data_IF_637169815231
#
_entry.id   IF_637169815231
#
_cell.length_a   1.000
_cell.length_b   1.000
_cell.length_c   1.000
_cell.angle_alpha   90.00
_cell.angle_beta   90.00
_cell.angle_gamma   90.00
#
_symmetry.space_group_name_H-M   'P 1'
#
loop_
_entity.id
_entity.type
_entity.pdbx_description
1 polymer ?
#
# COMPACT_ATOMS: atom_id res chain seq x y z
N UNK A 1 15.92 -24.76 -8.05
CA UNK A 1 17.21 -24.20 -6.86
C UNK A 1 18.01 -22.87 -7.81
N UNK A 2 17.85 -22.18 -7.95
CA UNK A 2 19.08 -20.77 -7.76
C UNK A 2 20.34 -20.82 -7.18
N UNK A 3 21.49 -21.55 -7.92
CA UNK A 3 22.62 -21.68 -7.37
C UNK A 3 23.57 -20.17 -7.28
N UNK A 4 23.64 -19.88 -6.14
CA UNK A 4 24.06 -18.79 -6.36
C UNK A 4 25.75 -18.64 -7.00
N UNK A 5 26.07 -17.60 -7.55
CA UNK A 5 27.37 -17.96 -8.26
C UNK A 5 28.92 -17.77 -7.52
N UNK A 6 29.21 -18.35 -6.83
CA UNK A 6 30.84 -18.09 -5.98
C UNK A 6 31.24 -17.02 -6.21
N UNK A 7 31.20 -15.76 -7.13
CA UNK A 7 32.23 -14.32 -7.06
C UNK A 7 33.24 -14.39 -6.34
N UNK A 8 34.65 -15.12 -6.25
CA UNK A 8 35.57 -14.64 -5.48
C UNK A 8 36.10 -13.20 -5.71
N UNK A 9 35.30 -12.37 -5.51
CA UNK A 9 35.62 -10.42 -5.47
C UNK A 9 37.10 -10.33 -4.24
N UNK A 10 37.68 -9.58 -5.28
CA UNK A 10 38.86 -9.19 -4.78
C UNK A 10 38.31 -7.73 -4.58
N UNK A 11 38.38 -7.55 -3.35
CA UNK A 11 37.44 -5.69 -3.03
C UNK A 11 39.22 -5.07 -3.17
N UNK A 12 39.71 -3.97 -3.96
CA UNK A 12 40.51 -3.36 -3.38
C UNK A 12 40.37 -1.40 -3.67
N UNK A 13 40.71 -1.27 -2.27
CA UNK A 13 40.32 0.18 -2.26
C UNK A 13 40.55 1.37 -2.93
N UNK A 14 40.58 2.08 -4.30
CA UNK A 14 40.80 2.89 -4.64
C UNK A 14 40.55 4.59 -3.96
N UNK A 15 41.28 5.36 -3.22
CA UNK A 15 40.87 6.91 -3.35
C UNK A 15 40.31 7.42 -4.49
N UNK A 16 39.51 8.25 -3.99
CA UNK A 16 38.60 8.86 -4.83
C UNK A 16 39.53 9.98 -5.97
N UNK A 17 40.71 10.65 -5.74
CA UNK A 17 41.16 11.21 -6.95
C UNK A 17 41.71 10.16 -8.01
N UNK A 18 41.29 8.75 -7.81
CA UNK A 18 41.87 8.25 -9.08
C UNK A 18 40.94 7.28 -9.48
N UNK A 19 39.33 7.76 -8.98
CA UNK A 19 38.44 7.51 -9.13
C UNK A 19 38.39 8.30 -11.17
N UNK A 20 38.71 8.42 -11.63
CA UNK A 20 38.47 9.76 -13.10
C UNK A 20 37.33 9.24 -13.75
N UNK A 21 36.56 8.13 -13.57
CA UNK A 21 35.60 7.51 -15.04
C UNK A 21 34.31 6.89 -13.98
N UNK A 22 34.28 6.74 -11.98
CA UNK A 22 33.19 6.20 -11.65
C UNK A 22 31.96 7.02 -11.76
N UNK A 23 32.57 8.20 -11.35
CA UNK A 23 31.27 9.77 -11.43
C UNK A 23 30.89 9.97 -13.05
N UNK A 24 31.41 9.71 -13.96
CA UNK A 24 30.89 9.79 -15.40
C UNK A 24 29.54 9.50 -15.83
N UNK A 25 29.31 8.39 -15.65
CA UNK A 25 27.56 7.98 -15.94
C UNK A 25 26.79 9.00 -15.09
N UNK A 26 27.00 9.10 -13.99
CA UNK A 26 25.75 9.93 -12.91
C UNK A 26 26.18 11.58 -13.67
N UNK A 27 27.56 12.17 -14.59
CA UNK A 27 27.36 13.40 -14.51
C UNK A 27 27.42 13.85 -16.08
N UNK A 28 27.36 11.99 -17.04
CA UNK A 28 27.27 12.23 -18.46
C UNK A 28 25.55 12.45 -18.74
N UNK A 29 25.47 13.37 -18.59
CA UNK A 29 24.17 14.43 -18.91
C UNK A 29 24.15 14.17 -20.61
N UNK A 30 22.91 13.15 -21.23
CA UNK A 30 22.89 13.35 -22.72
C UNK A 30 22.61 14.82 -23.10
N UNK A 31 23.40 15.16 -23.93
CA UNK A 31 23.07 16.64 -24.54
C UNK A 31 21.65 16.76 -25.65
N UNK A 32 21.86 15.44 -26.02
CA UNK A 32 20.52 15.00 -26.86
C UNK A 32 19.59 14.86 -26.65
N UNK A 33 19.32 14.30 -25.20
CA UNK A 33 17.84 14.35 -24.28
C UNK A 33 17.49 16.01 -24.09
N UNK A 34 16.23 16.33 -24.57
CA UNK A 34 15.70 17.29 -24.52
C UNK A 34 15.58 17.55 -23.26
N UNK A 35 15.75 18.80 -22.44
CA UNK A 35 14.84 18.30 -21.13
C UNK A 35 13.43 18.00 -21.57
N UNK A 36 12.89 16.65 -20.84
CA UNK A 36 11.54 16.07 -20.67
C UNK A 36 10.99 17.62 -19.75
N UNK A 37 9.97 17.65 -20.24
CA UNK A 37 8.97 18.78 -20.12
C UNK A 37 8.79 18.32 -18.47
N UNK A 38 8.86 19.17 -17.61
CA UNK A 38 8.34 18.60 -15.91
C UNK A 38 7.44 18.31 -16.04
N UNK A 39 6.41 18.64 -16.66
CA UNK A 39 4.69 18.83 -16.81
C UNK A 39 4.50 17.02 -17.59
N UNK A 40 5.30 16.60 -18.30
CA UNK A 40 5.36 15.10 -19.30
C UNK A 40 5.38 14.11 -18.26
N UNK A 41 6.96 14.43 -17.84
CA UNK A 41 7.61 13.70 -16.28
C UNK A 41 6.33 13.29 -14.99
N UNK A 42 5.66 14.73 -14.88
CA UNK A 42 4.78 14.56 -13.72
C UNK A 42 3.55 13.92 -14.43
N UNK A 43 3.45 13.84 -15.26
CA UNK A 43 1.74 13.68 -15.90
C UNK A 43 2.00 11.99 -16.19
N UNK A 44 3.57 11.38 -16.43
CA UNK A 44 3.40 10.28 -16.45
C UNK A 44 3.50 9.79 -14.96
N UNK A 45 3.86 10.07 -14.10
CA UNK A 45 4.18 9.66 -13.05
C UNK A 45 2.95 9.45 -12.00
N UNK A 46 1.73 10.49 -12.46
CA UNK A 46 0.28 10.29 -12.11
C UNK A 46 -0.08 9.63 -12.50
N UNK A 47 0.02 9.23 -14.48
CA UNK A 47 -0.73 7.99 -14.91
C UNK A 47 0.07 6.78 -14.62
N UNK A 48 1.12 6.33 -13.93
CA UNK A 48 1.43 5.40 -13.42
C UNK A 48 1.13 5.04 -12.29
N UNK A 49 0.66 5.90 -10.81
CA UNK A 49 0.25 6.06 -9.51
C UNK A 49 -1.44 5.37 -10.13
N UNK A 50 -2.30 6.05 -11.22
CA UNK A 50 -3.62 6.02 -11.36
C UNK A 50 -3.70 4.49 -12.19
N UNK A 51 -2.57 4.04 -12.69
CA UNK A 51 -2.57 2.47 -13.23
C UNK A 51 -1.82 1.61 -12.18
N UNK A 52 -1.14 1.54 -11.00
CA UNK A 52 -1.12 0.78 -10.23
C UNK A 52 -1.87 0.63 -9.10
N UNK A 53 -2.45 1.72 -8.90
CA UNK A 53 -3.81 1.66 -7.73
C UNK A 53 -5.00 0.82 -8.00
N UNK A 54 -5.13 0.50 -9.74
CA UNK A 54 -6.33 -0.24 -10.21
C UNK A 54 -7.22 0.45 -10.55
N UNK A 55 -7.46 1.43 -10.25
CA UNK A 55 -8.64 2.50 -9.81
C UNK A 55 -9.02 3.30 -11.28
N UNK A 56 -10.60 2.45 -11.44
CA UNK A 56 -10.95 3.01 -12.92
C UNK A 56 -11.37 4.72 -12.81
N UNK A 57 -11.42 5.09 -13.77
CA UNK A 57 -11.58 6.59 -14.23
C UNK A 57 -12.78 7.36 -13.44
N UNK A 58 -14.09 6.66 -12.98
CA UNK A 58 -15.77 7.17 -12.53
C UNK A 58 -14.98 6.61 -11.02
N UNK A 59 -14.64 5.61 -10.77
CA UNK A 59 -13.83 5.56 -9.40
C UNK A 59 -12.93 6.79 -9.00
N UNK A 60 -11.95 6.93 -9.67
CA UNK A 60 -10.96 8.35 -9.66
C UNK A 60 -12.04 9.81 -8.84
N UNK A 61 -13.10 10.03 -9.74
CA UNK A 61 -13.58 10.95 -9.13
C UNK A 61 -14.85 10.77 -8.18
N UNK A 62 -15.50 9.31 -7.78
CA UNK A 62 -16.14 9.13 -6.75
C UNK A 62 -15.20 9.70 -5.69
N UNK A 63 -13.70 9.40 -5.91
CA UNK A 63 -13.12 9.30 -4.52
C UNK A 63 -12.57 10.75 -4.20
N UNK A 64 -12.58 11.68 -5.50
CA UNK A 64 -12.72 13.44 -5.29
C UNK A 64 -13.76 13.59 -4.58
N UNK A 65 -14.67 13.53 -4.84
CA UNK A 65 -15.80 13.87 -4.51
C UNK A 65 -16.07 13.39 -2.88
N UNK A 66 -15.48 12.21 -2.80
CA UNK A 66 -15.82 12.29 -1.16
C UNK A 66 -15.33 12.55 -0.34
N UNK A 67 -13.51 12.93 -0.96
CA UNK A 67 -12.56 13.68 0.12
C UNK A 67 -12.65 14.90 -0.02
N UNK A 68 -13.86 15.67 -0.91
CA UNK A 68 -14.01 17.22 -1.02
C UNK A 68 -15.75 16.58 0.51
N UNK A 69 -15.93 16.24 0.70
CA UNK A 69 -17.39 15.63 1.85
C UNK A 69 -16.22 15.72 2.90
N UNK A 70 -15.31 14.62 3.19
CA UNK A 70 -14.93 13.95 4.38
C UNK A 70 -14.15 15.20 5.49
N UNK A 71 -14.36 15.54 6.42
CA UNK A 71 -13.93 16.41 7.07
C UNK A 71 -12.42 15.98 7.32
N UNK A 72 -12.05 14.68 7.83
CA UNK A 72 -10.65 14.46 8.07
C UNK A 72 -9.80 14.75 7.09
N UNK A 73 -10.20 13.98 5.96
CA UNK A 73 -9.71 14.45 4.66
C UNK A 73 -9.31 15.84 3.92
N UNK A 74 -10.30 16.89 4.28
CA UNK A 74 -10.12 18.16 3.95
C UNK A 74 -8.77 18.92 4.77
N UNK A 75 -9.06 18.59 6.08
CA UNK A 75 -7.60 18.96 7.35
C UNK A 75 -6.58 18.24 6.62
N UNK A 76 -6.51 17.19 5.83
CA UNK A 76 -5.21 16.59 5.02
C UNK A 76 -5.03 17.65 4.39
N UNK A 77 -5.81 17.65 3.14
CA UNK A 77 -5.51 18.37 2.04
C UNK A 77 -5.00 19.96 2.51
N UNK A 78 -5.69 20.64 3.50
CA UNK A 78 -5.45 21.66 3.59
C UNK A 78 -3.73 21.87 4.18
N UNK A 79 -3.45 20.78 4.78
CA UNK A 79 -2.23 20.58 5.52
C UNK A 79 -1.13 20.73 4.53
N UNK A 80 -1.45 19.75 3.23
CA UNK A 80 -0.82 19.19 2.43
C UNK A 80 -0.43 20.95 1.40
N UNK A 81 -1.32 21.63 1.54
CA UNK A 81 -1.54 22.87 0.85
C UNK A 81 -0.81 23.65 1.44
N UNK A 82 -0.89 24.15 2.55
CA UNK A 82 -0.44 25.20 3.39
C UNK A 82 0.13 24.56 4.39
N UNK A 83 0.76 23.71 4.66
CA UNK A 83 1.73 23.28 5.40
C UNK A 83 1.16 22.36 6.91
N UNK A 84 1.99 21.90 7.54
CA UNK A 84 1.40 21.08 8.57
C UNK A 84 1.94 21.97 9.42
N UNK A 85 1.17 22.79 10.37
CA UNK A 85 1.35 23.12 11.75
C UNK A 85 1.75 22.38 12.93
N UNK A 86 2.13 22.73 13.69
CA UNK A 86 2.87 22.14 14.97
C UNK A 86 1.67 21.89 16.01
N UNK A 87 0.19 22.11 16.00
CA UNK A 87 -0.63 22.00 16.76
C UNK A 87 -1.73 21.30 15.88
N UNK A 88 -1.53 20.11 15.91
CA UNK A 88 -1.91 18.81 15.35
C UNK A 88 -3.31 18.68 15.35
N UNK A 89 -4.32 19.17 14.47
CA UNK A 89 -6.08 18.70 14.90
C UNK A 89 -6.21 17.07 15.01
N UNK A 90 -6.80 16.73 15.75
CA UNK A 90 -7.14 15.54 16.47
C UNK A 90 -6.75 14.59 14.81
N UNK A 91 -7.52 14.74 14.12
CA UNK A 91 -7.74 14.37 12.22
C UNK A 91 -6.39 14.17 11.87
N UNK A 92 -5.31 15.26 11.88
CA UNK A 92 -4.31 15.22 11.05
C UNK A 92 -3.24 13.64 11.85
N UNK A 93 -3.12 13.54 13.47
CA UNK A 93 -2.41 12.80 13.82
C UNK A 93 -2.51 11.38 13.34
N UNK A 94 -2.86 10.75 12.62
CA UNK A 94 -2.83 9.09 11.48
C UNK A 94 -1.75 9.75 10.33
N UNK A 95 -1.57 10.72 10.27
CA UNK A 95 -1.27 10.89 8.83
C UNK A 95 0.22 11.80 9.24
N UNK A 96 0.47 12.43 10.00
CA UNK A 96 1.65 12.94 10.75
C UNK A 96 3.13 12.19 10.03
N UNK A 97 3.00 10.98 10.80
CA UNK A 97 4.29 10.52 10.93
C UNK A 97 4.82 10.22 9.19
N UNK A 98 3.72 10.00 8.01
CA UNK A 98 4.07 9.91 6.79
C UNK A 98 4.15 11.31 5.64
N UNK A 99 3.86 12.03 6.14
CA UNK A 99 3.20 13.50 5.68
C UNK A 99 4.07 14.09 4.82
N UNK A 100 5.41 13.78 4.45
CA UNK A 100 6.19 13.85 3.41
C UNK A 100 6.13 12.80 2.33
N UNK A 101 5.12 11.33 2.50
CA UNK A 101 4.62 10.92 1.37
C UNK A 101 3.46 11.20 1.03
N UNK A 102 2.68 12.44 0.93
CA UNK A 102 1.50 12.06 0.96
C UNK A 102 1.36 13.34 0.28
N UNK A 103 0.51 13.01 -0.95
CA UNK A 103 0.39 14.35 -2.36
C UNK A 103 -1.03 14.21 -2.66
N UNK A 104 -1.24 15.38 -3.16
CA UNK A 104 -2.63 15.57 -3.73
C UNK A 104 -2.69 15.61 -5.28
N UNK A 105 -3.69 14.97 -6.48
CA UNK A 105 -3.30 14.12 -7.50
C UNK A 105 -5.03 14.70 -7.74
N UNK A 106 -5.44 15.59 -8.79
CA UNK A 106 -6.90 15.90 -9.26
C UNK A 106 -7.94 15.88 -8.16
N UNK A 107 -7.79 16.07 -7.13
CA UNK A 107 -8.62 16.45 -5.77
C UNK A 107 -8.53 15.08 -4.72
N UNK A 108 -7.30 13.95 -5.51
CA UNK A 108 -7.43 12.67 -4.65
C UNK A 108 -6.23 12.54 -3.96
N UNK A 109 -6.20 12.37 -2.23
CA UNK A 109 -4.95 12.45 -1.75
C UNK A 109 -4.07 10.34 -1.52
N UNK A 110 -3.21 10.86 -1.87
CA UNK A 110 -2.22 9.72 -2.25
C UNK A 110 -1.05 9.70 -1.53
N UNK A 111 -0.91 8.36 -1.14
CA UNK A 111 0.41 7.85 0.23
C UNK A 111 1.62 7.30 -0.69
N UNK A 112 2.50 7.77 -1.19
CA UNK A 112 3.41 7.19 -2.60
C UNK A 112 2.58 6.68 -3.30
N UNK A 113 2.21 5.16 -3.41
CA UNK A 113 1.79 4.81 -4.61
C UNK A 113 0.38 3.99 -4.36
N UNK A 114 -0.02 4.35 -3.08
CA UNK A 114 -1.72 4.34 -2.52
C UNK A 114 -2.75 4.80 -2.10
N UNK A 115 -3.66 5.18 -3.25
CA UNK A 115 -4.79 6.39 -3.02
C UNK A 115 -5.44 6.02 -1.31
N UNK A 116 -5.42 7.14 -0.86
CA UNK A 116 -6.43 7.45 0.51
C UNK A 116 -7.47 7.47 0.70
N UNK A 117 -8.24 6.56 0.89
CA UNK A 117 -10.17 6.17 1.11
C UNK A 117 -10.42 6.88 1.80
N UNK A 118 -11.89 7.61 1.39
CA UNK A 118 -12.49 8.49 2.23
C UNK A 118 -13.36 7.64 2.73
N UNK A 119 -13.77 8.31 4.19
CA UNK A 119 -14.59 7.25 4.80
C UNK A 119 -16.12 6.61 4.44
N UNK A 120 -16.63 7.11 3.59
CA UNK A 120 -17.76 6.89 2.96
C UNK A 120 -17.56 5.92 2.01
N UNK A 121 -16.23 5.43 1.68
CA UNK A 121 -16.07 4.45 0.93
C UNK A 121 -15.51 3.01 1.43
N UNK A 122 -15.20 3.27 2.58
CA UNK A 122 -14.26 2.46 3.41
C UNK A 122 -15.31 1.01 3.37
N UNK A 123 -16.46 0.92 3.14
CA UNK A 123 -17.29 -0.13 3.18
C UNK A 123 -17.30 -0.37 1.64
N UNK A 124 -17.53 0.04 0.69
CA UNK A 124 -17.05 -0.37 -0.65
C UNK A 124 -16.22 -1.34 -0.81
N UNK A 125 -15.11 -0.86 -0.71
CA UNK A 125 -13.72 -1.19 -0.52
C UNK A 125 -13.60 -2.26 0.26
N UNK A 126 -13.88 -2.28 1.03
CA UNK A 126 -13.66 -3.60 2.43
C UNK A 126 -14.40 -4.87 1.65
N UNK A 127 -15.82 -4.88 1.12
CA UNK A 127 -16.41 -5.52 0.40
C UNK A 127 -15.43 -6.21 -1.24
N UNK A 128 -15.02 -5.12 -1.94
CA UNK A 128 -14.16 -5.47 -2.91
C UNK A 128 -12.74 -6.57 -2.70
N UNK A 129 -12.16 -5.92 -1.76
CA UNK A 129 -11.08 -6.62 -1.21
C UNK A 129 -11.64 -8.21 -0.97
N UNK A 130 -12.14 -8.35 -0.30
CA UNK A 130 -13.54 -9.72 -0.08
C UNK A 130 -13.85 -10.32 -0.70
N UNK A 131 -13.79 -10.03 -2.19
CA UNK A 131 -14.31 -10.68 -3.33
C UNK A 131 -13.39 -11.77 -3.85
N UNK A 132 -13.89 -13.02 -3.52
CA UNK A 132 -13.48 -14.66 -3.64
C UNK A 132 -12.95 -14.99 -2.13
N UNK A 133 -13.34 -14.67 -1.17
CA UNK A 133 -13.23 -15.05 0.82
C UNK A 133 -12.02 -15.23 0.88
N UNK A 134 -11.21 -14.33 0.03
CA UNK A 134 -10.30 -14.76 0.96
C UNK A 134 -9.53 -14.48 2.25
N UNK A 135 -8.35 -15.00 2.81
CA UNK A 135 -8.35 -15.01 4.20
C UNK A 135 -7.67 -13.92 4.93
N UNK A 136 -7.89 -13.08 5.86
CA UNK A 136 -7.69 -11.69 6.39
C UNK A 136 -6.22 -11.63 6.04
N UNK A 137 -5.02 -12.64 6.15
CA UNK A 137 -4.09 -11.93 5.96
C UNK A 137 -3.86 -11.37 4.02
N UNK A 138 -4.12 -12.57 3.24
CA UNK A 138 -4.37 -11.76 1.80
C UNK A 138 -5.15 -10.86 1.97
N UNK A 139 -5.88 -10.74 2.08
CA UNK A 139 -6.79 -9.29 2.07
C UNK A 139 -6.53 -8.08 2.63
N UNK A 140 -5.51 -8.35 3.66
CA UNK A 140 -4.35 -6.75 4.34
C UNK A 140 -3.15 -7.06 3.19
N UNK A 141 -2.75 -7.83 2.60
CA UNK A 141 -1.40 -7.76 2.01
C UNK A 141 -2.77 -7.38 0.50
N UNK A 142 -3.13 -7.21 -0.02
CA UNK A 142 -3.80 -6.78 -0.99
C UNK A 142 -4.29 -5.43 -1.00
N UNK A 143 -4.98 -4.90 0.31
CA UNK A 143 -5.45 -3.51 0.76
C UNK A 143 -4.03 -2.49 0.42
N UNK A 144 -2.76 -3.19 1.45
CA UNK A 144 -1.78 -2.51 1.80
C UNK A 144 -0.66 -2.48 0.42
N UNK A 145 -1.45 -2.51 -0.93
CA UNK A 145 -0.54 -2.47 -2.25
C UNK A 145 -1.40 -1.48 -2.88
N UNK A 146 -2.58 -1.36 -2.78
CA UNK A 146 -3.10 0.08 -3.48
C UNK A 146 -3.60 0.73 -3.00
N UNK A 147 -3.92 0.84 -1.85
CA UNK A 147 -4.86 1.59 -0.64
C UNK A 147 -4.54 1.80 0.54
N UNK A 148 -5.35 2.90 1.19
CA UNK A 148 -4.67 3.50 2.86
C UNK A 148 -5.75 4.05 3.23
N UNK A 149 -5.99 4.02 4.58
CA UNK A 149 -6.68 4.37 5.57
C UNK A 149 -6.60 4.30 7.00
N UNK A 150 -6.65 5.15 7.71
CA UNK A 150 -5.92 4.64 9.38
C UNK A 150 -6.88 3.19 9.64
N UNK A 151 -6.18 2.83 10.63
CA UNK A 151 -7.11 1.11 11.18
C UNK A 151 -7.75 0.24 9.99
N UNK A 152 -7.38 0.74 8.31
CA UNK A 152 -7.45 -0.68 7.26
C UNK A 152 -7.71 -1.96 7.59
N UNK A 153 -6.61 -2.21 8.23
CA UNK A 153 -5.72 -3.34 8.51
C UNK A 153 -6.97 -4.27 9.74
N UNK A 154 -7.88 -3.73 10.67
CA UNK A 154 -8.62 -4.32 11.81
C UNK A 154 -10.25 -3.44 10.85
N UNK A 155 -10.55 -3.08 10.37
CA UNK A 155 -11.95 -2.65 9.47
C UNK A 155 -11.74 -4.32 8.59
N UNK A 156 -10.74 -4.15 7.88
CA UNK A 156 -10.63 -5.71 7.14
C UNK A 156 -10.21 -6.84 7.90
N UNK A 157 -9.93 -7.12 8.90
CA UNK A 157 -10.42 -8.41 10.76
C UNK A 157 -11.60 -7.83 11.15
N UNK A 158 -12.58 -7.02 11.24
CA UNK A 158 -13.76 -6.87 11.47
C UNK A 158 -14.81 -7.11 10.16
N UNK A 159 -14.33 -6.96 9.25
CA UNK A 159 -15.46 -7.36 7.88
C UNK A 159 -15.24 -8.87 7.61
N UNK A 160 -13.66 -9.28 7.82
CA UNK A 160 -13.89 -10.91 7.19
C UNK A 160 -14.80 -11.85 8.48
N UNK A 161 -14.27 -11.12 9.82
CA UNK A 161 -14.98 -12.08 11.20
C UNK A 161 -16.43 -11.90 10.95
N UNK A 162 -17.15 -11.07 10.33
CA UNK A 162 -18.69 -10.97 10.08
C UNK A 162 -18.57 -12.15 8.98
N UNK A 163 -18.30 -12.43 8.71
CA UNK A 163 -18.81 -13.14 6.56
C UNK A 163 -19.38 -14.27 7.31
N UNK A 164 -20.22 -14.72 6.72
CA UNK A 164 -20.74 -15.69 7.28
C UNK A 164 -20.24 -16.88 6.53
N UNK A 165 -19.90 -16.93 5.11
CA UNK A 165 -19.47 -18.08 4.34
C UNK A 165 -17.95 -17.97 5.13
N UNK A 166 -17.06 -16.88 5.53
CA UNK A 166 -15.68 -17.97 5.96
C UNK A 166 -15.97 -17.83 7.04
N UNK A 167 -17.00 -18.15 8.08
CA UNK A 167 -16.49 -18.52 9.31
C UNK A 167 -17.20 -19.81 9.14
N UNK A 168 -18.48 -19.98 8.24
CA UNK A 168 -18.64 -21.82 7.43
C UNK A 168 -17.46 -22.56 7.36
N UNK A 169 -16.66 -22.09 6.41
CA UNK A 169 -15.49 -22.50 5.76
C UNK A 169 -13.93 -22.33 6.80
N UNK A 170 -14.18 -21.86 7.34
CA UNK A 170 -13.34 -21.44 8.42
C UNK A 170 -12.60 -23.11 9.08
N UNK A 171 -11.35 -22.94 8.79
CA UNK A 171 -10.43 -24.72 9.36
C UNK A 171 -10.94 -24.96 11.05
N UNK A 172 -11.54 -25.28 10.64
CA UNK A 172 -11.92 -25.97 12.47
C UNK A 172 -11.29 -27.67 12.14
N UNK A 173 -10.15 -27.21 13.15
CA UNK A 173 -9.38 -28.48 13.91
C UNK A 173 -10.59 -29.43 14.75
N UNK A 174 -10.92 -30.23 13.31
CA UNK A 174 -11.40 -31.52 14.09
C UNK A 174 -10.70 -32.06 15.14
N UNK A 175 -11.79 -32.53 16.49
CA UNK A 175 -10.81 -33.49 17.32
C UNK A 175 -11.14 -35.11 17.19
N UNK A 176 -9.23 -35.02 16.91
CA UNK A 176 -9.39 -36.35 16.71
C UNK A 176 -10.30 -37.63 17.18
N UNK A 177 -10.91 -38.37 16.51
CA UNK A 177 -11.86 -39.37 16.87
C UNK A 177 -11.42 -40.03 18.08
N UNK A 178 -11.76 -40.50 19.13
CA UNK A 178 -11.67 -41.47 20.23
C UNK A 178 -11.02 -42.56 19.99
N UNK A 179 -9.40 -43.11 19.34
CA UNK A 179 -9.28 -44.44 19.15
C UNK A 179 -9.49 -45.37 20.16
N UNK A 180 -10.45 -46.05 20.81
CA UNK A 180 -11.01 -47.19 21.55
C UNK A 180 -10.08 -48.49 21.65
N UNK A 181 -8.96 -48.77 22.42
CA UNK A 181 -8.51 -49.83 22.72
C UNK A 181 -9.17 -51.01 22.59
N UNK A 182 -8.83 -52.32 22.14
CA UNK A 182 -9.44 -53.52 21.85
C UNK A 182 -9.35 -54.10 24.01
N UNK A 183 -10.61 -54.49 24.20
CA UNK A 183 -10.81 -54.50 25.19
C UNK A 183 -10.32 -56.20 25.59
N UNK A 184 -9.46 -56.08 26.72
CA UNK A 184 -8.93 -57.57 27.01
C UNK A 184 -9.21 -58.95 26.94
N UNK A 185 -9.22 -59.58 26.49
CA UNK A 185 -10.12 -60.44 26.08
C UNK A 185 -10.15 -61.48 27.46
N UNK A 186 -9.02 -61.53 28.42
CA UNK A 186 -8.27 -61.53 29.44
C UNK A 186 -8.11 -61.16 30.60
N UNK A 187 -8.43 -61.14 31.75
CA UNK A 187 -8.01 -60.39 33.15
C UNK A 187 -6.17 -60.48 33.43
#
# INVERSE_FOLDING_TARGET
MLRLRRYALKLEFKPGKYLIGTDTLSRAFDRSVKKSNTEEEIKAHVDMIKQNAQVSDPMWEKIATHTKDDEELKDVLNAVHFGWESDHAQSLKPYYHFRGDITEIDGVLVKGPKVIIPKALHGDMLKKIHEGHLGIEKCQARARQVMYWPNSNNDIENHIGRCGTCQKHRYKQAKEPMEQHEVPEKP
#
